data_IF_234740331299
#
_entry.id   IF_234740331299
#
_cell.length_a   1.000
_cell.length_b   1.000
_cell.length_c   1.000
_cell.angle_alpha   90.00
_cell.angle_beta   90.00
_cell.angle_gamma   90.00
#
_symmetry.space_group_name_H-M   'P 1'
#
loop_
_entity.id
_entity.type
_entity.pdbx_description
1 polymer ?
#
# COMPACT_ATOMS: atom_id res chain seq x y z
N UNK A 1 -30.71 -0.13 -18.82
CA UNK A 1 -30.45 0.08 -17.48
C UNK A 1 -29.59 0.90 -16.87
N UNK A 2 -30.54 1.54 -16.36
CA UNK A 2 -29.26 2.79 -15.52
C UNK A 2 -28.49 2.59 -14.80
N UNK A 3 -27.37 2.63 -14.81
CA UNK A 3 -26.35 2.51 -13.92
C UNK A 3 -26.16 2.99 -12.62
N UNK A 4 -26.23 2.69 -11.16
CA UNK A 4 -26.50 3.10 -9.81
C UNK A 4 -25.47 4.16 -9.64
N UNK A 5 -25.26 5.21 -8.91
CA UNK A 5 -24.01 5.99 -9.07
C UNK A 5 -23.21 5.02 -7.99
N UNK A 6 -22.06 5.60 -8.19
CA UNK A 6 -20.60 4.81 -7.53
C UNK A 6 -20.49 5.63 -5.87
N UNK A 7 -21.37 5.85 -4.86
CA UNK A 7 -21.24 6.46 -3.87
C UNK A 7 -20.71 5.65 -2.58
N UNK A 8 -20.41 5.80 -1.88
CA UNK A 8 -19.46 5.09 -0.95
C UNK A 8 -20.40 3.99 -0.31
N UNK A 9 -21.76 4.33 0.02
CA UNK A 9 -23.01 4.13 0.44
C UNK A 9 -22.84 2.53 -0.37
N UNK A 10 -23.24 2.95 -1.86
CA UNK A 10 -23.22 1.83 -3.00
C UNK A 10 -22.17 0.69 -2.96
N UNK A 11 -20.90 1.21 -2.60
CA UNK A 11 -19.60 0.41 -2.61
C UNK A 11 -19.58 -0.59 -1.61
N UNK A 12 -20.64 -0.02 -0.37
CA UNK A 12 -19.73 -0.98 0.96
C UNK A 12 -21.23 -1.67 1.18
N UNK A 13 -22.41 -1.19 0.46
CA UNK A 13 -23.82 -2.50 0.47
C UNK A 13 -23.35 -3.08 -0.83
N UNK A 14 -21.88 -2.64 -1.56
CA UNK A 14 -21.81 -4.12 -2.46
C UNK A 14 -21.17 -5.37 -2.05
N UNK A 15 -20.17 -4.47 -1.30
CA UNK A 15 -18.38 -5.15 -1.04
C UNK A 15 -18.26 -5.12 0.34
N UNK A 16 -18.98 -4.82 0.64
CA UNK A 16 -18.89 -4.55 2.53
C UNK A 16 -18.48 -3.97 3.13
N UNK A 17 -18.28 -3.50 4.56
CA UNK A 17 -17.87 -2.20 5.29
C UNK A 17 -16.43 -2.43 5.28
N UNK A 18 -15.80 -3.11 4.69
CA UNK A 18 -14.76 -2.96 4.86
C UNK A 18 -13.62 -2.75 3.48
N UNK A 19 -14.79 -2.36 2.60
CA UNK A 19 -14.10 -2.01 1.11
C UNK A 19 -13.07 -1.31 1.34
N UNK A 20 -13.86 0.22 2.11
CA UNK A 20 -13.19 1.34 1.92
C UNK A 20 -12.09 1.42 3.26
N UNK A 21 -12.18 0.76 4.26
CA UNK A 21 -11.39 1.10 5.07
C UNK A 21 -10.16 1.24 5.22
N UNK A 22 -9.73 2.50 5.97
CA UNK A 22 -8.18 2.99 6.26
C UNK A 22 -7.50 2.60 6.73
N UNK A 23 -6.09 2.07 6.53
CA UNK A 23 -5.22 1.70 6.89
C UNK A 23 -4.69 2.24 8.34
N UNK A 24 -3.98 1.22 9.10
CA UNK A 24 -3.95 1.96 10.79
C UNK A 24 -2.32 3.54 10.25
N UNK A 25 -3.07 4.59 10.44
CA UNK A 25 -2.25 5.95 10.09
C UNK A 25 -2.85 6.18 9.30
N UNK A 26 -3.86 5.86 8.75
CA UNK A 26 -4.42 6.67 7.32
C UNK A 26 -3.72 6.38 6.06
N UNK A 27 -4.11 7.01 4.95
CA UNK A 27 -3.66 6.81 3.55
C UNK A 27 -2.32 7.41 3.37
N UNK A 28 -2.35 8.72 3.70
CA UNK A 28 -1.07 9.70 3.77
C UNK A 28 0.51 8.78 4.39
N UNK A 29 1.20 9.02 3.53
CA UNK A 29 2.85 8.42 4.20
C UNK A 29 3.45 9.62 5.47
N UNK A 30 3.42 8.30 6.19
CA UNK A 30 3.86 9.23 8.06
C UNK A 30 5.45 9.97 7.17
N UNK A 31 5.16 11.46 7.69
CA UNK A 31 6.15 12.08 7.42
C UNK A 31 8.21 11.75 8.24
N UNK A 32 7.48 11.37 8.86
CA UNK A 32 9.24 10.77 10.14
C UNK A 32 9.34 9.07 9.91
N UNK A 33 10.59 8.59 9.73
CA UNK A 33 11.26 7.33 9.69
C UNK A 33 11.94 7.24 10.60
N UNK A 34 12.55 6.20 11.31
CA UNK A 34 13.52 5.83 11.89
C UNK A 34 14.67 5.89 10.44
N UNK A 35 14.60 4.92 9.60
CA UNK A 35 15.48 4.45 8.45
C UNK A 35 14.63 4.18 7.57
N UNK A 36 15.88 4.16 6.35
CA UNK A 36 15.16 3.96 4.60
C UNK A 36 15.67 2.73 4.37
N UNK A 37 15.10 1.90 3.73
CA UNK A 37 15.14 0.84 3.59
C UNK A 37 15.17 0.41 1.97
N UNK A 38 16.55 0.50 1.43
CA UNK A 38 16.24 0.27 0.04
C UNK A 38 16.13 -1.24 -0.54
N UNK A 39 14.85 -1.27 -1.63
CA UNK A 39 14.35 -2.45 -2.19
C UNK A 39 13.83 -2.15 -3.40
N UNK A 40 12.79 -3.16 -3.98
CA UNK A 40 12.44 -3.17 -5.05
C UNK A 40 10.57 -3.11 -5.14
N UNK A 41 10.07 -3.04 -5.86
CA UNK A 41 8.72 -2.93 -6.00
C UNK A 41 8.38 -4.04 -6.67
N UNK A 42 7.21 -4.89 -5.82
CA UNK A 42 7.10 -6.13 -5.90
C UNK A 42 5.85 -6.21 -6.67
N UNK A 43 5.02 -5.50 -7.03
CA UNK A 43 3.61 -5.39 -8.16
C UNK A 43 3.90 -5.65 -9.34
N UNK A 44 4.96 -5.94 -10.24
CA UNK A 44 5.42 -6.11 -11.52
C UNK A 44 6.69 -6.42 -11.89
N UNK A 45 6.83 -7.12 -12.81
CA UNK A 45 8.12 -7.08 -13.29
C UNK A 45 9.49 -6.36 -13.68
N UNK A 46 8.81 -5.00 -13.55
CA UNK A 46 9.87 -4.20 -13.84
C UNK A 46 10.83 -3.80 -12.85
N UNK A 47 10.37 -4.42 -11.41
CA UNK A 47 11.23 -4.07 -10.14
C UNK A 47 11.90 -3.10 -10.35
N UNK A 48 10.83 -1.75 -10.23
CA UNK A 48 11.02 -0.66 -9.86
C UNK A 48 12.11 -0.26 -8.26
N UNK A 49 13.22 0.50 -8.14
CA UNK A 49 13.70 0.76 -6.85
C UNK A 49 13.25 1.77 -6.34
N UNK A 50 13.09 1.30 -4.99
CA UNK A 50 12.04 2.64 -4.27
C UNK A 50 13.01 2.21 -2.22
N UNK A 51 12.75 3.64 -1.99
CA UNK A 51 13.06 3.40 -0.57
C UNK A 51 11.91 3.48 0.41
N UNK A 52 11.62 2.15 1.26
CA UNK A 52 10.85 2.40 2.26
C UNK A 52 11.08 2.98 3.79
N UNK A 53 10.33 3.94 4.14
CA UNK A 53 10.31 4.23 4.85
C UNK A 53 9.80 3.93 6.15
N UNK A 54 10.85 3.61 7.52
CA UNK A 54 10.56 2.33 8.48
C UNK A 54 10.57 3.31 9.74
N UNK A 55 9.58 2.68 10.61
CA UNK A 55 9.26 3.95 11.95
C UNK A 55 8.96 2.27 12.87
N UNK A 56 9.58 1.59 13.94
CA UNK A 56 9.43 1.27 14.98
C UNK A 56 8.70 -0.19 14.29
N UNK A 57 10.17 -0.90 13.70
CA UNK A 57 10.01 -1.66 12.85
C UNK A 57 8.24 -1.93 11.70
N UNK A 58 7.86 -0.81 11.47
CA UNK A 58 6.66 -0.71 10.55
C UNK A 58 6.88 -0.11 9.24
N UNK A 59 6.05 -0.66 8.12
CA UNK A 59 6.84 0.07 6.95
C UNK A 59 5.30 0.99 7.24
N UNK A 60 6.12 2.49 7.07
CA UNK A 60 5.01 3.99 7.47
C UNK A 60 5.58 4.75 5.74
N UNK A 61 6.09 4.49 4.69
CA UNK A 61 5.52 4.92 3.43
C UNK A 61 6.74 5.35 2.58
N UNK A 62 7.07 5.88 1.74
CA UNK A 62 8.28 5.43 0.76
C UNK A 62 8.73 7.26 0.36
N UNK A 63 10.19 6.72 -0.10
CA UNK A 63 10.64 7.65 -0.91
C UNK A 63 11.83 7.54 -2.39
N UNK A 64 11.20 8.21 -3.07
CA UNK A 64 11.62 8.00 -4.29
C UNK A 64 13.46 7.62 -4.31
N UNK A 65 14.21 6.37 -4.94
CA UNK A 65 15.15 6.28 -5.30
C UNK A 65 16.25 6.51 -6.22
N UNK A 66 16.72 7.78 -6.15
CA UNK A 66 16.78 8.72 -7.54
C UNK A 66 18.23 7.89 -8.06
N UNK A 67 18.90 7.33 -6.84
CA UNK A 67 20.03 6.85 -7.61
C UNK A 67 20.21 5.78 -8.63
N UNK A 68 18.74 4.86 -8.10
CA UNK A 68 18.98 3.47 -8.89
C UNK A 68 18.87 3.71 -10.65
N UNK A 69 19.70 3.37 -11.19
CA UNK A 69 19.26 3.14 -12.61
C UNK A 69 18.49 2.91 -13.26
N UNK A 70 17.88 1.75 -12.85
CA UNK A 70 16.37 1.91 -13.96
C UNK A 70 15.47 2.37 -14.22
N UNK A 71 14.66 3.24 -12.67
CA UNK A 71 13.79 4.10 -13.06
C UNK A 71 14.42 5.05 -12.22
N UNK A 72 14.85 5.55 -12.01
CA UNK A 72 16.01 6.96 -11.17
C UNK A 72 14.67 7.77 -10.35
N UNK A 73 14.10 6.73 -9.47
CA UNK A 73 12.87 7.69 -8.60
C UNK A 73 11.55 7.50 -9.27
N UNK A 74 11.53 7.44 -10.37
CA UNK A 74 10.04 7.17 -10.83
C UNK A 74 9.49 6.03 -10.29
N UNK A 75 7.98 6.09 -10.37
CA UNK A 75 6.95 4.78 -9.97
C UNK A 75 5.69 5.76 -10.23
N UNK A 76 4.94 4.09 -10.53
CA UNK A 76 3.86 3.97 -10.87
C UNK A 76 2.96 4.26 -9.94
N UNK A 77 1.72 4.75 -10.09
CA UNK A 77 0.81 5.05 -8.72
C UNK A 77 0.72 3.69 -7.95
N UNK A 78 0.92 2.65 -8.44
CA UNK A 78 0.70 1.38 -7.80
C UNK A 78 2.27 1.13 -7.00
N UNK A 79 3.34 1.72 -7.29
CA UNK A 79 4.77 1.59 -6.45
C UNK A 79 4.44 2.80 -5.17
N UNK A 80 4.06 3.97 -5.50
CA UNK A 80 3.68 4.91 -4.77
C UNK A 80 3.05 4.35 -3.19
N UNK A 81 2.12 3.49 -3.62
CA UNK A 81 1.14 3.15 -2.74
C UNK A 81 1.61 1.72 -2.27
N UNK A 82 2.47 1.23 -2.39
CA UNK A 82 2.94 -0.11 -2.13
C UNK A 82 2.97 -0.29 -0.09
N UNK A 83 3.36 0.57 0.17
CA UNK A 83 3.77 0.98 1.42
C UNK A 83 2.47 0.23 2.31
N UNK A 84 1.04 0.24 2.18
CA UNK A 84 -0.21 0.71 2.44
C UNK A 84 -0.43 -0.87 2.75
N UNK A 85 0.11 -1.54 1.61
CA UNK A 85 -0.17 -3.00 1.79
C UNK A 85 0.37 -4.09 2.85
N UNK A 86 1.39 -2.96 3.90
CA UNK A 86 1.59 -3.98 5.06
C UNK A 86 1.20 -3.84 6.31
N UNK A 87 0.93 -4.46 7.13
CA UNK A 87 0.21 -4.32 8.43
C UNK A 87 -1.28 -3.74 8.58
N UNK A 88 -2.09 -3.76 7.49
CA UNK A 88 -3.70 -3.98 7.26
C UNK A 88 -3.65 -5.06 8.70
N UNK A 89 -5.21 -4.29 9.56
CA UNK A 89 -5.83 -5.35 10.14
C UNK A 89 -6.25 -6.86 10.23
N UNK A 90 -6.96 -6.46 8.95
CA UNK A 90 -7.74 -7.86 8.43
C UNK A 90 -7.00 -8.88 7.87
N UNK A 91 -5.58 -8.57 7.90
CA UNK A 91 -5.11 -9.17 7.00
C UNK A 91 -4.67 -10.75 7.71
N UNK A 92 -4.83 -12.39 7.01
CA UNK A 92 -4.79 -13.18 7.65
C UNK A 92 -2.97 -13.61 8.01
N UNK A 93 -2.95 -13.75 9.51
CA UNK A 93 -1.70 -14.12 9.43
C UNK A 93 -1.07 -15.57 9.59
N UNK A 94 -1.99 -16.96 9.50
CA UNK A 94 -2.06 -17.55 9.45
C UNK A 94 -3.06 -18.50 9.03
N UNK A 95 -2.79 -20.11 8.59
CA UNK A 95 -3.35 -20.79 7.51
C UNK A 95 -4.89 -20.63 8.04
N UNK A 96 -5.64 -20.61 7.49
CA UNK A 96 -7.44 -21.16 8.53
C UNK A 96 -7.96 -22.50 7.10
N UNK A 97 -8.77 -22.43 7.76
CA UNK A 97 -9.38 -23.84 7.61
C UNK A 97 -11.29 -23.79 7.17
N UNK A 98 -11.73 -23.92 6.21
CA UNK A 98 -12.84 -23.78 6.27
C UNK A 98 -13.73 -24.90 6.53
N UNK A 99 -15.03 -24.70 7.74
CA UNK A 99 -15.49 -25.54 8.39
C UNK A 99 -17.25 -25.54 7.82
#
# INVERSE_FOLDING_TARGET
>A
MAKLPDTVENLIARYGPHAQREPPGGWAPIGEADRLVKTHCCFCGQQCGIQLKVKNERVVGFEPWEEFPFNQGKLCPKGIKRYMQDGHPDRLLSPLERV
#
